data_IF_059380129346
#
_entry.id   IF_059380129346
#
_cell.length_a   1.000
_cell.length_b   1.000
_cell.length_c   1.000
_cell.angle_alpha   90.00
_cell.angle_beta   90.00
_cell.angle_gamma   90.00
#
_symmetry.space_group_name_H-M   'P 1'
#
loop_
_entity.id
_entity.type
_entity.pdbx_description
1 polymer ?
#
# COMPACT_ATOMS: atom_id res chain seq x y z
N UNK A 1 -19.23 -5.39 6.53
CA UNK A 1 -17.89 -5.02 6.93
C UNK A 1 -17.41 -3.73 6.34
N UNK A 2 -17.07 -2.80 7.23
CA UNK A 2 -16.37 -1.32 6.74
C UNK A 2 -15.00 -1.66 5.69
N UNK A 3 -14.23 -1.82 4.91
CA UNK A 3 -13.21 -1.98 4.52
C UNK A 3 -12.28 -1.23 4.89
N UNK A 4 -12.68 0.41 4.55
CA UNK A 4 -11.65 1.19 5.26
C UNK A 4 -11.28 1.08 6.83
N UNK A 5 -12.08 0.86 7.17
CA UNK A 5 -12.22 1.22 8.68
C UNK A 5 -11.05 -0.33 8.99
N UNK A 6 -11.10 -1.66 8.36
CA UNK A 6 -10.00 -2.35 8.46
C UNK A 6 -8.72 -2.39 7.44
N UNK A 7 -9.04 -2.21 6.82
CA UNK A 7 -7.51 -1.58 6.02
C UNK A 7 -6.56 -0.24 6.96
N UNK A 8 -7.37 0.63 7.59
CA UNK A 8 -6.85 1.28 8.77
C UNK A 8 -6.08 0.50 9.93
N UNK A 9 -7.18 0.01 10.26
CA UNK A 9 -6.62 -1.29 11.34
C UNK A 9 -5.43 -2.31 11.27
N UNK A 10 -5.05 -2.14 9.86
CA UNK A 10 -4.24 -3.42 9.46
C UNK A 10 -3.03 -2.49 9.35
N UNK A 11 -2.85 -1.60 8.46
CA UNK A 11 -1.94 -0.79 8.35
C UNK A 11 -1.59 -0.31 9.77
N UNK A 12 -2.34 0.23 10.65
CA UNK A 12 -1.81 0.63 12.31
C UNK A 12 -1.04 -0.16 12.81
N UNK A 13 -1.32 -1.73 12.49
CA UNK A 13 -0.81 -2.88 13.08
C UNK A 13 0.59 -3.66 12.18
N UNK A 14 0.74 -3.23 11.15
CA UNK A 14 2.02 -3.23 10.00
C UNK A 14 3.07 -2.15 10.33
N UNK A 15 2.51 -1.02 10.90
CA UNK A 15 3.40 -0.02 11.54
C UNK A 15 3.50 -0.28 12.82
N UNK A 16 3.31 -0.72 13.43
CA UNK A 16 3.52 -1.13 14.96
C UNK A 16 4.58 -2.24 15.10
N UNK A 17 4.37 -2.99 13.98
CA UNK A 17 5.41 -4.36 13.60
C UNK A 17 6.51 -3.56 12.99
N UNK A 18 6.60 -2.17 13.03
CA UNK A 18 7.95 -1.59 12.25
C UNK A 18 8.21 -1.78 10.77
N UNK A 19 6.70 -2.40 10.08
CA UNK A 19 7.13 -1.71 8.76
C UNK A 19 6.41 -0.58 8.40
N UNK A 20 7.23 0.29 7.30
CA UNK A 20 6.49 1.26 6.74
C UNK A 20 5.65 1.56 5.26
N UNK A 21 4.35 1.10 5.47
CA UNK A 21 3.97 1.13 4.38
C UNK A 21 3.07 2.99 4.37
N UNK A 22 2.91 3.03 3.31
CA UNK A 22 2.08 4.43 2.81
C UNK A 22 0.95 3.97 1.78
N UNK A 23 -0.07 3.95 2.25
CA UNK A 23 -1.54 3.75 1.59
C UNK A 23 -2.15 5.20 1.19
N UNK A 24 -1.80 5.85 -0.26
CA UNK A 24 -2.11 6.94 -0.07
C UNK A 24 -3.29 7.13 -1.48
N UNK A 25 -4.15 8.09 -1.29
CA UNK A 25 -5.60 8.16 -2.22
C UNK A 25 -5.41 9.06 -3.02
N UNK A 26 -5.22 9.01 -4.42
CA UNK A 26 -5.87 9.72 -5.30
C UNK A 26 -7.09 9.82 -6.09
N UNK A 27 -7.16 11.22 -6.84
CA UNK A 27 -8.40 11.14 -7.43
C UNK A 27 -7.90 11.60 -9.01
N UNK A 28 -8.74 11.12 -9.93
CA UNK A 28 -8.97 11.31 -11.27
C UNK A 28 -9.81 11.29 -12.00
N UNK A 29 -10.35 12.35 -13.03
CA UNK A 29 -11.32 12.12 -13.98
C UNK A 29 -11.26 11.11 -15.03
N UNK A 30 -12.20 10.07 -15.54
CA UNK A 30 -12.34 9.00 -16.33
C UNK A 30 -13.39 9.44 -17.22
N UNK A 31 -13.10 9.71 -18.42
CA UNK A 31 -13.33 10.38 -19.52
C UNK A 31 -14.51 8.90 -20.09
N UNK A 32 -14.79 7.96 -20.27
CA UNK A 32 -15.12 7.28 -20.08
C UNK A 32 -16.29 6.66 -19.75
N UNK A 33 -16.18 7.11 -18.38
CA UNK A 33 -17.27 6.85 -17.43
C UNK A 33 -17.61 8.16 -16.63
N UNK A 34 -17.34 9.41 -17.01
CA UNK A 34 -17.81 10.69 -17.36
C UNK A 34 -18.04 10.98 -15.58
N UNK A 35 -16.89 10.63 -14.78
CA UNK A 35 -17.10 10.75 -13.23
C UNK A 35 -15.67 10.94 -12.89
N UNK A 36 -15.43 11.23 -11.31
CA UNK A 36 -14.51 11.14 -10.79
C UNK A 36 -14.07 10.09 -10.02
N UNK A 37 -12.85 9.32 -10.33
CA UNK A 37 -12.56 7.86 -9.52
C UNK A 37 -11.28 8.41 -8.67
N UNK A 38 -11.75 7.50 -7.56
CA UNK A 38 -10.44 7.33 -6.63
C UNK A 38 -10.10 6.18 -6.64
N UNK A 39 -8.41 6.43 -6.70
CA UNK A 39 -7.55 5.24 -6.74
C UNK A 39 -6.54 4.97 -5.18
N UNK A 40 -6.31 4.23 -5.01
CA UNK A 40 -5.24 3.80 -4.27
C UNK A 40 -3.83 3.52 -4.76
N UNK A 41 -2.79 3.76 -3.67
CA UNK A 41 -1.27 3.33 -4.20
C UNK A 41 -0.90 2.88 -3.14
N UNK A 42 -0.51 1.87 -3.01
CA UNK A 42 0.51 1.24 -1.34
C UNK A 42 1.97 1.36 -1.88
N UNK A 43 2.74 2.00 -1.05
CA UNK A 43 4.24 1.85 -1.35
C UNK A 43 4.87 1.55 -0.33
N UNK A 44 5.87 0.06 -0.08
CA UNK A 44 6.44 0.30 0.78
C UNK A 44 8.02 1.08 0.95
N UNK A 45 8.55 1.28 1.87
CA UNK A 45 10.08 1.48 2.11
C UNK A 45 11.10 0.19 2.29
N UNK A 46 11.44 0.03 0.87
CA UNK A 46 12.59 -1.41 0.81
C UNK A 46 13.93 -0.85 1.17
N UNK A 47 14.49 -0.96 2.22
CA UNK A 47 15.83 -1.35 2.13
C UNK A 47 16.52 -1.95 1.34
N UNK A 48 17.81 -1.39 0.39
CA UNK A 48 18.24 -2.31 -0.71
C UNK A 48 19.68 -1.19 -0.89
N UNK A 49 20.79 -2.55 -0.79
CA UNK A 49 21.79 -2.24 -1.23
C UNK A 49 22.83 -1.78 -2.42
N UNK A 50 23.18 -0.62 -2.46
CA UNK A 50 23.07 -0.39 -3.49
C UNK A 50 24.93 -1.00 -4.02
N UNK A 51 25.16 -0.86 -5.35
CA UNK A 51 26.50 -1.46 -5.67
C UNK A 51 28.32 -0.74 -5.14
N UNK A 52 27.88 0.39 -4.47
CA UNK A 52 28.78 0.92 -3.71
C UNK A 52 28.71 0.12 -2.28
N UNK A 53 28.36 -0.56 -2.02
CA UNK A 53 27.80 -1.03 -0.31
C UNK A 53 27.33 -0.04 0.19
N UNK A 54 26.66 1.12 -0.23
CA UNK A 54 25.74 1.91 0.70
C UNK A 54 24.47 1.58 0.93
N UNK A 55 23.71 1.53 1.74
CA UNK A 55 22.56 1.13 2.00
C UNK A 55 21.41 2.22 1.87
N UNK A 56 20.68 2.19 1.02
CA UNK A 56 19.64 3.30 0.65
C UNK A 56 17.98 2.80 0.31
N UNK A 57 17.12 3.60 0.92
CA UNK A 57 15.94 3.28 0.92
C UNK A 57 15.41 4.13 -0.34
N UNK A 58 14.36 3.10 -0.62
CA UNK A 58 13.79 3.33 -1.58
C UNK A 58 11.93 2.90 -1.86
N UNK A 59 11.20 4.07 -1.92
CA UNK A 59 9.77 3.11 -2.10
C UNK A 59 9.69 2.80 -3.17
N UNK A 60 9.06 1.50 -3.28
CA UNK A 60 8.79 0.65 -4.18
C UNK A 60 7.30 0.80 -3.78
N UNK A 61 6.44 0.55 -5.21
CA UNK A 61 5.02 0.47 -5.19
C UNK A 61 4.14 -0.88 -5.88
N UNK A 62 4.16 -1.40 -4.67
CA UNK A 62 3.09 -2.52 -4.47
C UNK A 62 1.74 -2.62 -4.83
N UNK A 63 1.21 -1.50 -5.43
CA UNK A 63 -0.24 -1.95 -5.74
C UNK A 63 -0.30 -0.30 -6.22
N UNK A 64 -1.11 -0.29 -7.67
CA UNK A 64 -1.95 0.69 -8.28
C UNK A 64 -3.19 0.49 -8.25
N UNK A 65 -4.12 1.06 -7.67
CA UNK A 65 -5.84 0.32 -7.73
C UNK A 65 -6.59 1.28 -7.93
N UNK A 66 -8.12 1.07 -8.11
CA UNK A 66 -9.11 1.21 -7.98
C UNK A 66 -10.06 1.12 -7.49
N UNK A 67 -9.26 -0.27 -6.90
CA UNK A 67 -10.38 -1.35 -6.08
C UNK A 67 -10.02 -1.42 -4.53
N UNK A 68 -10.99 -1.18 -3.43
CA UNK A 68 -10.37 -1.12 -2.05
C UNK A 68 -10.56 -2.35 -1.44
N UNK A 69 -11.11 -3.15 -2.57
CA UNK A 69 -10.87 -4.82 -2.18
C UNK A 69 -9.57 -5.33 -2.67
N UNK A 70 -9.07 -4.96 -3.60
CA UNK A 70 -7.89 -4.94 -3.73
C UNK A 70 -5.83 -4.90 -2.39
N UNK A 71 -6.77 -3.86 -2.74
CA UNK A 71 -5.64 -3.12 -1.19
C UNK A 71 -6.07 -3.65 -0.08
N UNK A 72 -6.81 -4.08 0.66
CA UNK A 72 -7.35 -5.06 1.66
C UNK A 72 -6.76 -6.30 1.53
N UNK A 73 -6.85 -7.04 0.04
CA UNK A 73 -6.32 -8.07 -0.03
C UNK A 73 -4.53 -8.22 -0.02
N UNK A 74 -3.83 -7.25 -0.64
CA UNK A 74 -2.44 -6.94 -0.34
C UNK A 74 -1.85 -6.57 1.14
N UNK A 75 -2.85 -5.88 1.54
CA UNK A 75 -2.15 -5.61 3.38
C UNK A 75 -2.96 -6.36 4.10
N UNK A 76 -3.64 -7.58 3.89
CA UNK A 76 -3.68 -9.21 4.49
C UNK A 76 -2.83 -9.98 4.15
N UNK A 77 -2.62 -9.76 2.96
CA UNK A 77 -1.43 -10.29 2.35
C UNK A 77 0.03 -10.70 2.81
N UNK A 78 0.54 -9.42 2.91
CA UNK A 78 1.31 -9.19 4.06
C UNK A 78 1.56 -9.16 5.23
N UNK A 79 0.07 -9.05 5.83
CA UNK A 79 0.35 -9.47 7.25
C UNK A 79 0.68 -10.82 7.34
N UNK A 80 0.09 -11.83 6.47
CA UNK A 80 0.22 -13.27 6.68
C UNK A 80 1.97 -13.91 6.21
N UNK A 81 2.03 -12.88 5.04
CA UNK A 81 3.62 -13.66 5.02
C UNK A 81 4.21 -13.21 5.55
N UNK A 82 4.57 -12.01 6.51
CA UNK A 82 5.82 -11.71 7.34
C UNK A 82 4.79 -12.28 9.25
N UNK A 83 4.18 -13.39 9.38
CA UNK A 83 3.61 -13.96 10.39
C UNK A 83 4.61 -15.13 10.12
N UNK A 84 4.91 -15.38 9.27
CA UNK A 84 5.86 -16.50 8.89
C UNK A 84 7.31 -16.73 9.81
#
# INVERSE_FOLDING_TARGET
>A
MNIRKTINKLQSALIAKGYIYKINTYQFYRDQQNRMITGYRITEKRQYRKKNGEMSVKDVELLNSCSQVEVLKVVCGEMGEKEE
#
